data_IF_431561207347
#
_entry.id   IF_431561207347
#
_cell.length_a   1.000
_cell.length_b   1.000
_cell.length_c   1.000
_cell.angle_alpha   90.00
_cell.angle_beta   90.00
_cell.angle_gamma   90.00
#
_symmetry.space_group_name_H-M   'P 1'
#
loop_
_entity.id
_entity.type
_entity.pdbx_description
1 polymer ?
#
# COMPACT_ATOMS: atom_id res chain seq x y z
N UNK A 1 24.20 18.65 -81.82
CA UNK A 1 22.88 18.48 -80.66
C UNK A 1 23.75 18.40 -79.22
N UNK A 2 23.52 19.54 -78.64
CA UNK A 2 24.08 20.26 -77.21
C UNK A 2 22.66 19.18 -76.50
N UNK A 3 23.48 18.32 -75.44
CA UNK A 3 22.42 17.83 -74.47
C UNK A 3 22.70 18.93 -73.32
N UNK A 4 21.70 19.42 -72.57
CA UNK A 4 22.13 20.07 -71.25
C UNK A 4 21.96 19.24 -70.30
N UNK A 5 22.64 18.75 -69.43
CA UNK A 5 22.62 18.38 -68.03
C UNK A 5 22.30 19.41 -66.49
N UNK A 6 20.83 19.17 -66.36
CA UNK A 6 20.43 20.17 -65.63
C UNK A 6 21.08 19.03 -63.76
N UNK A 7 21.74 19.71 -63.05
CA UNK A 7 22.10 19.19 -62.08
C UNK A 7 20.72 19.73 -60.77
N UNK A 8 20.12 18.57 -60.78
CA UNK A 8 19.32 19.54 -59.24
C UNK A 8 20.09 18.77 -57.95
N UNK A 9 20.28 19.94 -57.00
CA UNK A 9 20.37 20.23 -56.17
C UNK A 9 19.35 19.90 -54.94
N UNK A 10 19.56 18.65 -54.39
CA UNK A 10 18.59 18.28 -52.98
C UNK A 10 19.35 18.62 -51.96
N UNK A 11 18.73 20.02 -51.66
CA UNK A 11 18.75 20.73 -50.02
C UNK A 11 18.50 19.40 -49.10
N UNK A 12 19.20 18.99 -48.16
CA UNK A 12 18.32 18.08 -47.10
C UNK A 12 17.79 19.25 -45.91
N UNK A 13 16.60 19.03 -46.14
CA UNK A 13 15.80 19.76 -45.18
C UNK A 13 15.92 19.24 -43.67
N UNK A 14 16.42 20.11 -43.07
CA UNK A 14 16.59 19.80 -41.67
C UNK A 14 15.38 19.67 -40.71
N UNK A 15 15.33 18.31 -40.47
CA UNK A 15 13.45 18.22 -39.59
C UNK A 15 14.07 18.88 -37.96
N UNK A 16 13.65 19.94 -37.45
CA UNK A 16 13.33 20.15 -36.13
C UNK A 16 13.43 19.53 -35.17
N UNK A 17 14.74 19.09 -34.73
CA UNK A 17 14.74 17.95 -33.56
C UNK A 17 13.58 17.86 -32.84
N UNK A 18 12.70 17.00 -32.44
CA UNK A 18 11.52 16.74 -31.51
C UNK A 18 12.26 17.36 -30.33
N UNK A 19 11.98 18.27 -29.69
CA UNK A 19 12.43 18.55 -28.08
C UNK A 19 11.52 17.86 -27.28
N UNK A 20 12.03 16.50 -26.69
CA UNK A 20 10.91 15.52 -25.95
C UNK A 20 10.80 16.51 -25.19
N UNK A 21 9.06 16.63 -24.80
CA UNK A 21 8.58 17.14 -23.45
C UNK A 21 9.20 16.43 -22.50
N UNK A 22 9.15 17.24 -21.58
CA UNK A 22 9.46 16.49 -19.92
C UNK A 22 8.10 17.03 -18.68
N UNK A 23 7.15 17.67 -19.55
CA UNK A 23 5.80 17.69 -18.96
C UNK A 23 5.64 16.50 -18.59
N UNK A 24 4.93 16.05 -17.27
CA UNK A 24 4.60 14.82 -16.54
C UNK A 24 5.06 14.81 -15.01
N UNK A 25 4.55 13.52 -14.56
CA UNK A 25 4.91 13.02 -13.76
C UNK A 25 6.52 12.46 -13.39
N UNK A 26 7.37 12.45 -12.18
CA UNK A 26 8.64 11.87 -12.54
C UNK A 26 8.50 11.22 -11.09
N UNK A 27 9.56 10.26 -11.17
CA UNK A 27 9.72 9.50 -10.05
C UNK A 27 11.23 9.59 -9.92
N UNK A 28 11.09 10.97 -8.73
CA UNK A 28 13.26 11.10 -8.44
C UNK A 28 13.42 10.74 -7.28
N UNK A 29 15.00 10.01 -7.62
CA UNK A 29 15.60 9.59 -6.29
C UNK A 29 16.72 10.57 -5.95
N UNK A 30 17.12 10.48 -5.11
CA UNK A 30 18.28 11.09 -4.35
C UNK A 30 19.21 9.95 -3.44
N UNK A 31 20.49 9.72 -3.89
CA UNK A 31 21.37 8.67 -2.57
C UNK A 31 21.89 9.44 -1.83
N UNK A 32 21.25 9.36 -0.51
CA UNK A 32 22.12 9.95 0.46
C UNK A 32 23.05 8.97 1.28
N UNK A 33 24.04 8.89 0.81
CA UNK A 33 25.42 8.56 1.19
C UNK A 33 24.94 6.66 1.37
N UNK A 34 24.26 6.09 0.23
CA UNK A 34 23.96 4.72 -0.16
C UNK A 34 22.44 4.37 0.61
N UNK A 35 22.33 5.60 0.71
CA UNK A 35 20.39 5.06 0.97
C UNK A 35 19.77 5.65 -0.01
N UNK A 36 18.66 5.40 -0.30
CA UNK A 36 18.43 6.20 -1.72
C UNK A 36 16.82 6.67 -1.34
N UNK A 37 16.49 7.84 -1.55
CA UNK A 37 15.00 8.41 -0.68
C UNK A 37 14.69 8.69 -2.21
N UNK A 38 13.14 8.45 -2.28
CA UNK A 38 12.21 8.90 -3.26
C UNK A 38 11.49 10.42 -3.09
N UNK A 39 11.45 10.84 -4.03
CA UNK A 39 10.77 12.33 -4.20
C UNK A 39 9.45 11.96 -5.38
N UNK A 40 8.60 12.78 -4.83
CA UNK A 40 7.67 13.21 -5.95
C UNK A 40 8.24 14.15 -6.92
N UNK A 41 8.15 14.42 -7.88
CA UNK A 41 7.92 15.39 -9.06
C UNK A 41 7.19 15.60 -10.74
N UNK A 42 6.72 16.60 -10.40
CA UNK A 42 6.04 16.95 -11.30
C UNK A 42 6.06 18.21 -12.41
N UNK A 43 6.38 18.07 -13.61
CA UNK A 43 6.60 19.24 -14.59
C UNK A 43 5.89 19.64 -15.68
N UNK A 44 5.52 20.80 -15.62
CA UNK A 44 5.08 21.40 -16.49
C UNK A 44 6.07 22.62 -17.62
N UNK A 45 6.04 22.42 -18.71
CA UNK A 45 6.91 22.60 -19.90
C UNK A 45 6.01 23.43 -20.80
N UNK A 46 6.71 24.88 -20.67
CA UNK A 46 6.70 26.20 -21.75
C UNK A 46 7.65 26.40 -22.28
N UNK A 47 8.32 26.13 -23.75
CA UNK A 47 9.57 26.34 -24.63
C UNK A 47 10.33 25.87 -23.67
N UNK A 48 11.55 26.71 -23.33
CA UNK A 48 12.91 26.25 -22.40
C UNK A 48 12.32 26.51 -20.60
N UNK A 49 11.28 26.89 -20.68
CA UNK A 49 10.83 27.18 -19.53
C UNK A 49 10.13 26.33 -18.81
N UNK A 50 10.58 25.80 -16.97
CA UNK A 50 9.90 24.72 -16.50
C UNK A 50 9.31 25.16 -15.62
N UNK A 51 8.28 24.59 -14.60
CA UNK A 51 7.70 24.70 -13.52
C UNK A 51 6.69 23.39 -13.09
N UNK A 52 6.86 23.51 -11.55
CA UNK A 52 6.25 22.33 -11.38
C UNK A 52 6.21 22.29 -9.66
N UNK A 53 6.54 21.07 -9.17
CA UNK A 53 6.68 20.95 -7.97
C UNK A 53 7.51 19.80 -7.30
N UNK A 54 8.31 19.66 -6.64
CA UNK A 54 9.31 18.85 -5.97
C UNK A 54 8.90 18.37 -4.98
N UNK A 55 8.19 17.06 -4.34
CA UNK A 55 7.87 16.84 -2.68
C UNK A 55 6.98 17.91 -2.08
N UNK A 56 6.23 18.34 -3.11
CA UNK A 56 5.40 19.40 -1.98
C UNK A 56 5.95 21.12 -2.43
N UNK A 57 7.02 21.19 -2.88
CA UNK A 57 8.02 22.41 -2.97
C UNK A 57 7.60 23.04 -4.27
N UNK A 58 7.16 23.86 -4.49
CA UNK A 58 7.44 24.76 -6.07
C UNK A 58 8.68 24.91 -6.52
N UNK A 59 8.58 24.30 -7.70
CA UNK A 59 9.33 23.96 -8.61
C UNK A 59 9.68 25.17 -9.74
N UNK A 60 11.11 26.05 -10.49
CA UNK A 60 10.87 26.55 -11.29
C UNK A 60 12.25 26.28 -11.77
N UNK A 61 12.54 26.30 -13.24
CA UNK A 61 13.81 25.77 -13.73
C UNK A 61 13.47 26.22 -15.22
N UNK A 62 14.73 25.66 -16.00
CA UNK A 62 15.02 25.39 -17.48
C UNK A 62 15.35 24.17 -18.05
N UNK A 63 14.86 23.87 -19.40
CA UNK A 63 14.96 23.16 -20.10
C UNK A 63 16.40 23.57 -21.46
N UNK A 64 17.37 23.28 -21.69
CA UNK A 64 18.48 23.89 -22.72
C UNK A 64 19.29 22.65 -23.35
N UNK A 65 18.61 22.36 -24.65
CA UNK A 65 18.75 21.30 -25.29
C UNK A 65 18.42 20.03 -24.07
N UNK A 66 19.17 19.15 -23.59
CA UNK A 66 19.44 18.51 -22.66
C UNK A 66 19.89 18.56 -21.52
N UNK A 67 19.80 19.99 -21.03
CA UNK A 67 20.78 20.15 -19.90
C UNK A 67 19.24 20.64 -18.78
N UNK A 68 19.09 20.40 -17.95
CA UNK A 68 17.90 20.41 -17.13
C UNK A 68 18.83 21.40 -15.49
N UNK A 69 18.08 22.42 -15.62
CA UNK A 69 18.28 23.48 -13.86
C UNK A 69 16.91 23.33 -13.13
N UNK A 70 17.18 22.72 -12.11
CA UNK A 70 15.49 23.19 -11.48
C UNK A 70 16.00 23.99 -9.85
N UNK A 71 14.72 25.09 -9.24
CA UNK A 71 14.97 25.43 -8.08
C UNK A 71 13.65 25.14 -7.87
N UNK A 72 13.80 24.20 -6.12
CA UNK A 72 13.01 23.99 -5.84
C UNK A 72 12.89 24.89 -4.18
N UNK A 73 11.41 25.65 -3.47
CA UNK A 73 11.86 26.27 -2.01
C UNK A 73 10.82 25.43 -1.26
N UNK A 74 11.04 25.68 -0.05
CA UNK A 74 10.06 24.96 1.19
C UNK A 74 9.94 26.69 1.57
N UNK A 75 8.82 26.60 2.10
CA UNK A 75 7.95 27.50 3.05
C UNK A 75 9.08 28.14 4.17
N UNK A 76 9.92 27.20 4.19
CA UNK A 76 10.88 27.08 6.03
C UNK A 76 12.10 28.14 5.50
N UNK A 77 12.21 28.43 4.30
CA UNK A 77 13.43 29.02 3.65
C UNK A 77 14.88 28.05 3.01
N UNK A 78 14.13 26.68 3.17
CA UNK A 78 15.21 25.56 2.58
C UNK A 78 15.12 25.50 1.09
N UNK A 79 15.66 24.66 0.66
CA UNK A 79 15.44 25.23 -1.14
C UNK A 79 16.27 23.44 -1.85
N UNK A 80 16.20 23.03 -2.51
CA UNK A 80 16.66 22.06 -3.34
C UNK A 80 17.04 23.00 -4.82
N UNK A 81 18.40 22.86 -5.50
CA UNK A 81 18.62 22.85 -6.88
C UNK A 81 19.18 21.25 -7.43
N UNK A 82 18.66 21.37 -8.33
CA UNK A 82 18.94 20.15 -9.24
C UNK A 82 19.51 20.76 -10.97
N UNK A 83 20.10 20.32 -10.98
CA UNK A 83 21.53 20.03 -12.42
C UNK A 83 21.27 18.24 -12.87
N UNK A 84 21.02 18.39 -13.99
CA UNK A 84 20.60 17.04 -14.49
C UNK A 84 20.72 17.14 -16.12
N UNK A 85 20.96 16.04 -16.68
CA UNK A 85 20.75 15.97 -18.37
C UNK A 85 19.92 14.89 -18.25
N UNK A 86 18.60 15.51 -19.11
CA UNK A 86 17.96 14.40 -19.62
C UNK A 86 18.24 13.17 -21.40
N UNK A 87 18.43 12.02 -21.02
CA UNK A 87 18.63 11.32 -21.57
C UNK A 87 17.45 9.67 -21.51
N UNK A 88 17.02 9.71 -22.91
CA UNK A 88 16.19 8.61 -23.47
C UNK A 88 14.59 8.06 -22.46
N UNK A 89 14.16 9.57 -22.05
CA UNK A 89 13.22 9.54 -21.12
C UNK A 89 13.12 9.01 -19.70
N UNK A 90 15.07 9.54 -18.98
CA UNK A 90 15.51 9.47 -17.64
C UNK A 90 16.44 10.63 -17.54
N UNK A 91 16.06 11.02 -16.30
CA UNK A 91 17.33 12.35 -15.75
C UNK A 91 18.05 11.92 -14.97
N UNK A 92 19.28 12.27 -14.89
CA UNK A 92 20.07 11.80 -13.59
C UNK A 92 21.41 13.83 -13.69
N UNK A 93 21.65 13.31 -12.40
CA UNK A 93 22.48 14.65 -12.34
C UNK A 93 22.79 14.71 -10.94
N UNK A 94 23.02 16.09 -10.13
CA UNK A 94 22.82 16.03 -8.87
C UNK A 94 21.63 17.01 -8.34
N UNK A 95 21.84 17.01 -7.10
CA UNK A 95 20.83 17.90 -6.04
C UNK A 95 21.43 18.33 -4.65
N UNK A 96 21.30 19.38 -5.13
CA UNK A 96 21.64 20.00 -3.48
C UNK A 96 20.86 21.07 -2.91
N UNK A 97 20.53 20.17 -1.70
CA UNK A 97 19.30 20.42 -0.54
C UNK A 97 20.36 21.48 0.34
N UNK A 98 19.70 22.08 0.96
CA UNK A 98 20.09 23.56 1.73
C UNK A 98 18.77 23.61 2.94
N UNK A 99 19.11 23.41 3.93
CA UNK A 99 18.35 23.17 5.56
C UNK A 99 17.41 24.91 5.31
N UNK A 100 16.79 25.06 5.60
CA UNK A 100 16.36 26.53 5.78
C UNK A 100 17.11 26.75 7.44
N UNK A 101 16.99 26.10 8.40
CA UNK A 101 17.17 26.35 9.45
C UNK A 101 18.73 26.23 9.67
N UNK A 102 19.57 25.81 8.63
CA UNK A 102 21.40 25.26 8.48
C UNK A 102 21.53 26.05 6.98
N UNK A 103 21.76 27.04 6.47
CA UNK A 103 21.91 27.05 5.46
C UNK A 103 23.69 27.71 5.19
N UNK A 104 24.47 26.78 6.16
CA UNK A 104 25.73 27.35 5.82
C UNK A 104 26.54 26.01 5.51
N UNK A 105 25.66 24.77 5.67
CA UNK A 105 25.74 22.98 5.01
C UNK A 105 24.95 22.62 4.14
N UNK A 106 25.36 22.86 3.21
CA UNK A 106 24.09 22.40 1.71
C UNK A 106 25.03 20.85 2.03
N UNK A 107 24.27 20.12 1.36
CA UNK A 107 24.42 19.08 1.32
C UNK A 107 24.13 18.76 -0.10
N UNK A 108 25.25 17.34 -1.52
CA UNK A 108 25.15 17.05 -2.52
C UNK A 108 25.48 15.85 -2.73
N UNK A 109 24.29 15.55 -3.61
CA UNK A 109 24.18 14.23 -3.65
C UNK A 109 23.52 13.57 -5.11
N UNK A 110 23.92 12.78 -5.40
CA UNK A 110 23.09 12.22 -7.01
C UNK A 110 22.03 12.09 -6.75
N UNK A 111 21.47 12.20 -7.97
CA UNK A 111 20.01 12.54 -8.19
C UNK A 111 19.54 11.54 -9.84
N UNK A 112 19.07 10.97 -10.01
CA UNK A 112 18.00 9.83 -11.11
C UNK A 112 16.58 10.88 -11.03
N UNK A 113 15.49 10.34 -12.19
CA UNK A 113 14.42 10.68 -11.81
C UNK A 113 14.26 9.68 -13.71
N UNK A 114 12.43 9.14 -13.32
CA UNK A 114 11.89 8.65 -14.62
C UNK A 114 11.07 8.86 -14.61
N UNK A 115 10.77 8.89 -15.89
CA UNK A 115 9.28 9.58 -16.08
C UNK A 115 7.61 8.43 -15.96
N UNK A 116 7.23 9.07 -15.30
CA UNK A 116 5.99 7.98 -15.02
C UNK A 116 5.02 7.41 -16.15
N UNK A 117 4.66 5.98 -16.54
CA UNK A 117 4.09 5.70 -17.65
C UNK A 117 3.03 6.13 -17.72
N UNK A 118 2.20 6.93 -19.05
CA UNK A 118 1.09 7.47 -18.86
C UNK A 118 0.02 5.63 -18.79
N UNK A 119 -1.32 5.80 -17.84
CA UNK A 119 -2.17 4.80 -18.43
C UNK A 119 -2.39 4.18 -20.07
N UNK A 120 -2.03 2.97 -19.60
CA UNK A 120 -2.09 2.09 -21.09
C UNK A 120 -3.30 2.34 -21.43
N UNK A 121 -3.34 2.14 -22.78
CA UNK A 121 -4.60 2.23 -23.74
C UNK A 121 -5.28 1.17 -23.96
N UNK A 122 -6.63 0.81 -23.35
CA UNK A 122 -6.42 -0.57 -23.78
C UNK A 122 -7.83 -1.16 -22.75
N UNK A 123 -8.47 -2.27 -22.77
CA UNK A 123 -9.28 -2.72 -21.53
C UNK A 123 -8.42 -3.45 -20.44
N UNK A 124 -8.71 -3.62 -19.71
CA UNK A 124 -8.18 -4.16 -18.28
C UNK A 124 -7.74 -4.99 -18.53
N UNK A 125 -6.97 -5.92 -17.87
CA UNK A 125 -6.24 -7.15 -18.04
C UNK A 125 -6.54 -8.10 -17.02
N UNK A 126 -6.61 -9.50 -17.05
CA UNK A 126 -6.69 -10.36 -15.92
C UNK A 126 -5.91 -11.30 -16.45
N UNK A 127 -5.34 -11.33 -14.82
CA UNK A 127 -3.99 -12.62 -14.75
C UNK A 127 -3.99 -13.62 -13.73
N UNK A 128 -3.29 -14.94 -13.98
CA UNK A 128 -3.48 -15.73 -13.42
C UNK A 128 -2.05 -16.12 -12.90
N UNK A 129 -2.15 -15.66 -11.70
CA UNK A 129 -0.58 -15.61 -11.30
C UNK A 129 -0.02 -16.66 -9.96
N UNK A 130 0.64 -17.62 -10.67
CA UNK A 130 1.42 -19.16 -9.88
C UNK A 130 2.15 -18.40 -8.85
N UNK A 131 2.56 -18.23 -7.85
CA UNK A 131 3.47 -17.57 -6.96
C UNK A 131 4.19 -18.77 -6.47
N UNK A 132 5.89 -18.52 -6.87
CA UNK A 132 6.89 -19.17 -6.65
C UNK A 132 7.94 -18.66 -5.59
N UNK A 133 7.99 -16.99 -5.21
CA UNK A 133 8.82 -16.47 -4.44
C UNK A 133 7.44 -15.81 -2.87
N UNK A 134 7.78 -16.27 -1.79
CA UNK A 134 6.88 -15.56 -0.95
C UNK A 134 7.99 -14.63 -0.07
N UNK A 135 7.69 -13.03 0.05
CA UNK A 135 8.55 -12.72 1.04
C UNK A 135 8.15 -12.76 2.71
N UNK A 136 9.30 -12.30 3.25
CA UNK A 136 8.97 -12.34 5.02
C UNK A 136 8.99 -10.58 5.64
N UNK A 137 9.59 -9.64 4.71
CA UNK A 137 9.97 -8.14 4.79
C UNK A 137 9.29 -7.64 3.97
N UNK A 138 8.72 -6.47 3.89
CA UNK A 138 8.18 -5.42 3.23
C UNK A 138 9.24 -4.23 2.81
N UNK A 139 9.45 -4.45 1.08
CA UNK A 139 10.46 -3.41 0.88
C UNK A 139 10.64 -3.32 -0.40
N UNK A 140 10.85 -1.95 -0.14
CA UNK A 140 11.19 -1.09 -1.34
C UNK A 140 12.39 -2.08 -2.77
N UNK A 141 13.14 -2.30 -2.21
CA UNK A 141 13.90 -3.38 -2.93
C UNK A 141 13.69 -4.80 -3.17
N UNK A 142 12.68 -5.35 -2.99
CA UNK A 142 12.15 -6.45 -3.16
C UNK A 142 11.40 -6.43 -4.91
N UNK A 143 12.14 -7.15 -5.75
CA UNK A 143 11.88 -7.83 -7.18
C UNK A 143 10.29 -7.79 -7.06
N UNK A 144 9.82 -6.88 -8.12
CA UNK A 144 8.20 -7.21 -8.33
C UNK A 144 8.20 -8.94 -9.15
N UNK A 145 7.06 -9.34 -8.67
CA UNK A 145 6.82 -11.01 -9.24
C UNK A 145 5.35 -10.82 -10.63
N UNK A 146 5.13 -9.44 -11.26
CA UNK A 146 4.17 -9.18 -11.97
C UNK A 146 3.73 -7.47 -11.87
N UNK A 147 3.97 -7.10 -13.06
CA UNK A 147 3.44 -5.74 -13.48
C UNK A 147 2.43 -5.24 -13.82
N UNK A 148 1.70 -4.99 -13.62
CA UNK A 148 0.27 -4.52 -13.88
C UNK A 148 -0.16 -2.99 -13.95
N UNK A 149 -1.57 -2.84 -14.61
CA UNK A 149 -1.80 -1.34 -14.81
C UNK A 149 -3.40 -1.49 -13.87
N UNK A 150 -3.80 0.34 -13.28
CA UNK A 150 -5.12 0.51 -12.91
C UNK A 150 -6.20 -0.45 -13.50
N UNK A 151 -6.58 -0.77 -13.30
CA UNK A 151 -8.02 -1.72 -13.70
C UNK A 151 -7.73 -3.23 -13.79
N UNK A 152 -6.78 -3.53 -13.74
CA UNK A 152 -6.21 -5.41 -14.00
C UNK A 152 -6.54 -6.10 -12.70
N UNK A 153 -6.96 -7.04 -12.70
CA UNK A 153 -7.17 -8.15 -12.16
C UNK A 153 -6.08 -8.90 -12.03
N UNK A 154 -6.08 -9.51 -10.73
CA UNK A 154 -4.63 -10.28 -10.58
C UNK A 154 -5.76 -11.92 -9.53
N UNK A 155 -5.51 -12.69 -10.20
CA UNK A 155 -5.46 -13.79 -9.35
C UNK A 155 -4.94 -14.91 -9.10
N UNK A 156 -4.76 -15.22 -7.37
CA UNK A 156 -2.74 -16.01 -7.30
C UNK A 156 -3.65 -16.68 -6.23
N UNK A 157 -2.65 -17.13 -5.39
CA UNK A 157 -2.57 -18.28 -4.52
C UNK A 157 -1.83 -17.72 -3.07
N UNK A 158 -2.43 -17.61 -1.55
CA UNK A 158 -1.50 -17.20 -0.77
C UNK A 158 -0.85 -18.44 -0.26
N UNK A 159 0.23 -18.99 0.63
CA UNK A 159 0.74 -19.69 1.97
C UNK A 159 0.25 -19.13 2.87
N UNK A 160 -0.23 -19.90 4.05
CA UNK A 160 -0.71 -19.60 5.23
C UNK A 160 0.50 -18.94 6.51
N UNK A 161 0.39 -18.40 7.33
CA UNK A 161 1.21 -17.23 8.07
C UNK A 161 2.09 -18.46 8.73
N UNK A 162 2.30 -20.18 8.73
CA UNK A 162 3.44 -20.84 8.32
C UNK A 162 3.95 -21.26 7.67
N UNK A 163 3.94 -20.45 5.87
CA UNK A 163 4.55 -20.80 4.97
C UNK A 163 4.28 -22.27 3.84
N UNK A 164 2.87 -22.81 4.66
CA UNK A 164 2.29 -23.73 3.81
C UNK A 164 0.91 -23.85 2.34
N UNK A 165 1.66 -24.35 1.75
CA UNK A 165 0.32 -24.44 0.59
C UNK A 165 -1.01 -24.72 0.94
N UNK A 166 -1.61 -25.41 0.28
CA UNK A 166 -2.96 -26.04 -0.22
C UNK A 166 -3.08 -27.38 -0.21
N UNK A 167 -1.81 -27.83 -0.31
CA UNK A 167 -1.51 -29.35 -0.78
C UNK A 167 -0.58 -29.66 0.71
N UNK A 168 -0.88 -28.90 2.34
CA UNK A 168 0.39 -29.09 3.08
C UNK A 168 1.72 -29.09 2.98
N UNK A 169 2.01 -28.33 1.76
CA UNK A 169 3.18 -28.56 1.23
C UNK A 169 4.26 -26.75 1.94
N UNK A 170 5.45 -26.89 2.77
CA UNK A 170 6.21 -25.75 3.12
C UNK A 170 6.72 -25.72 1.69
N UNK A 171 6.45 -23.83 1.87
CA UNK A 171 7.18 -23.54 0.68
C UNK A 171 8.18 -22.47 0.78
N UNK A 172 8.25 -21.94 2.19
CA UNK A 172 9.05 -20.61 2.86
C UNK A 172 8.72 -20.91 4.15
N UNK A 173 9.75 -20.51 4.95
CA UNK A 173 9.53 -20.31 6.47
C UNK A 173 8.58 -19.13 6.70
N UNK A 174 7.65 -19.81 8.05
CA UNK A 174 7.13 -18.98 8.80
C UNK A 174 7.41 -17.73 8.91
N UNK A 175 6.18 -17.25 9.60
CA UNK A 175 6.44 -15.28 9.92
C UNK A 175 5.45 -14.40 9.34
N UNK A 176 4.76 -15.15 8.56
CA UNK A 176 3.36 -14.40 7.41
C UNK A 176 3.93 -14.25 6.34
N UNK A 177 4.24 -15.29 5.30
CA UNK A 177 5.22 -14.79 4.33
C UNK A 177 3.88 -14.15 2.88
N UNK A 178 4.47 -13.48 2.32
CA UNK A 178 3.40 -13.06 1.57
C UNK A 178 3.55 -12.81 0.39
N UNK A 179 2.45 -13.44 -0.91
CA UNK A 179 2.62 -13.16 -2.17
C UNK A 179 2.81 -11.81 -3.01
N UNK A 180 3.44 -11.30 -3.70
CA UNK A 180 4.14 -10.47 -4.21
C UNK A 180 5.23 -9.95 -4.24
N UNK A 181 5.90 -9.11 -4.45
CA UNK A 181 5.06 -7.40 -4.81
C UNK A 181 4.57 -7.82 -5.85
N UNK A 182 3.05 -7.13 -6.67
CA UNK A 182 3.01 -6.65 -7.68
C UNK A 182 3.35 -5.23 -8.05
N UNK A 183 3.86 -4.86 -8.80
CA UNK A 183 4.12 -3.24 -9.43
C UNK A 183 2.67 -2.95 -10.04
N UNK A 184 2.22 -1.70 -9.71
CA UNK A 184 1.40 -0.88 -10.50
C UNK A 184 2.01 0.34 -11.38
N UNK A 185 1.95 -0.24 -12.17
CA UNK A 185 2.03 1.25 -13.28
C UNK A 185 1.65 1.76 -12.89
N UNK A 186 1.86 3.40 -12.96
CA UNK A 186 1.58 4.51 -12.81
C UNK A 186 1.64 5.06 -11.36
N UNK A 187 1.81 4.20 -10.46
CA UNK A 187 1.34 4.27 -9.18
C UNK A 187 2.86 5.12 -8.39
N UNK A 188 2.46 6.22 -7.98
CA UNK A 188 3.71 7.44 -7.25
C UNK A 188 3.44 7.61 -6.07
N UNK A 189 4.31 7.82 -5.40
CA UNK A 189 4.34 8.26 -4.02
C UNK A 189 3.47 9.46 -3.93
N UNK A 190 2.63 9.81 -2.73
CA UNK A 190 1.67 10.60 -2.73
C UNK A 190 0.26 10.71 -3.47
N UNK A 191 -0.05 8.69 -4.18
CA UNK A 191 -1.06 8.47 -4.30
C UNK A 191 -1.47 7.42 -3.54
N UNK A 192 -2.65 6.85 -3.91
CA UNK A 192 -3.51 5.84 -2.74
C UNK A 192 -3.81 4.67 -3.62
N UNK A 193 -3.25 3.94 -3.17
CA UNK A 193 -3.65 2.34 -4.02
C UNK A 193 -4.65 1.93 -3.52
N UNK A 194 -5.43 1.53 -4.99
CA UNK A 194 -6.94 1.05 -4.21
C UNK A 194 -7.04 -0.96 -4.57
N UNK A 195 -7.59 -1.30 -3.95
CA UNK A 195 -7.17 -2.90 -3.76
C UNK A 195 -8.28 -3.67 -3.72
N UNK A 196 -9.35 -4.08 -4.83
CA UNK A 196 -10.81 -4.05 -4.65
C UNK A 196 -10.45 -5.93 -4.69
N UNK A 197 -11.33 -6.44 -3.51
CA UNK A 197 -11.14 -7.71 -3.15
C UNK A 197 -12.45 -8.69 -3.77
N UNK A 198 -12.13 -9.45 -5.08
CA UNK A 198 -13.09 -9.70 -5.99
C UNK A 198 -13.44 -11.22 -5.52
N UNK A 199 -12.54 -11.96 -5.25
CA UNK A 199 -13.06 -13.23 -4.60
C UNK A 199 -11.92 -13.87 -3.73
N UNK A 200 -12.49 -14.12 -2.45
CA UNK A 200 -11.75 -14.89 -1.07
C UNK A 200 -12.23 -16.22 -0.88
N UNK A 201 -11.64 -17.46 -1.60
CA UNK A 201 -11.86 -18.77 -1.19
C UNK A 201 -10.87 -19.84 -0.24
N UNK A 202 -11.60 -20.21 0.49
CA UNK A 202 -10.38 -21.37 1.10
C UNK A 202 -10.48 -22.56 0.11
N UNK A 203 -9.01 -22.55 -0.44
CA UNK A 203 -8.75 -23.86 -1.37
C UNK A 203 -8.13 -25.03 -0.53
N UNK A 204 -7.93 -25.18 0.77
CA UNK A 204 -8.03 -26.30 1.77
C UNK A 204 -9.26 -26.82 2.76
N UNK A 205 -8.87 -27.73 3.27
CA UNK A 205 -10.30 -27.94 4.35
C UNK A 205 -9.81 -28.39 5.91
N UNK A 206 -8.37 -27.37 6.23
CA UNK A 206 -8.17 -27.44 7.41
C UNK A 206 -7.28 -26.24 7.61
N UNK A 207 -7.57 -25.56 8.96
CA UNK A 207 -6.88 -24.23 9.53
C UNK A 207 -5.96 -24.67 10.77
N UNK A 208 -4.84 -23.66 11.22
CA UNK A 208 -4.22 -23.90 12.67
C UNK A 208 -4.64 -22.83 13.37
N UNK A 209 -4.73 -22.66 14.52
CA UNK A 209 -4.73 -22.11 15.52
C UNK A 209 -4.12 -22.18 16.48
N UNK A 210 -3.31 -20.75 17.85
CA UNK A 210 -3.11 -21.28 18.97
C UNK A 210 -4.02 -21.67 19.77
N UNK A 211 -3.55 -22.08 21.27
CA UNK A 211 -4.43 -22.23 21.95
C UNK A 211 -4.23 -21.42 23.37
N UNK A 212 -3.69 -20.45 23.52
CA UNK A 212 -3.30 -19.55 24.05
C UNK A 212 -3.98 -17.84 24.05
N UNK A 213 -3.79 -17.23 24.96
CA UNK A 213 -4.08 -15.71 24.78
C UNK A 213 -2.85 -14.85 24.84
N UNK A 214 -2.76 -14.12 23.79
CA UNK A 214 -1.89 -12.85 23.78
C UNK A 214 -1.82 -11.87 24.84
N UNK A 215 -0.40 -11.79 25.25
CA UNK A 215 -0.01 -10.81 26.47
C UNK A 215 -0.99 -9.60 26.83
N UNK A 216 -1.78 -8.80 25.76
CA UNK A 216 -2.21 -7.52 25.49
C UNK A 216 -3.70 -7.77 26.46
N UNK A 217 -3.89 -9.34 26.12
CA UNK A 217 -5.44 -9.84 26.51
C UNK A 217 -5.32 -10.12 28.13
N UNK A 218 -4.32 -10.38 28.63
CA UNK A 218 -3.73 -11.24 29.79
C UNK A 218 -3.79 -10.06 30.79
N UNK A 219 -4.75 -10.24 32.11
CA UNK A 219 -4.21 -9.70 33.19
C UNK A 219 -3.83 -10.83 33.97
N UNK A 220 -2.57 -10.49 35.37
CA UNK A 220 -1.65 -10.96 36.02
C UNK A 220 -2.72 -12.39 35.93
N UNK A 221 -3.99 -12.72 36.70
CA UNK A 221 -4.33 -13.83 37.45
C UNK A 221 -4.45 -14.94 36.12
N UNK A 222 -4.83 -14.53 34.68
CA UNK A 222 -5.37 -15.31 33.51
C UNK A 222 -4.14 -15.67 33.14
N UNK A 223 -2.57 -14.78 33.16
CA UNK A 223 -1.58 -15.10 32.61
C UNK A 223 -0.93 -15.80 32.94
N UNK A 224 -0.88 -16.05 34.43
CA UNK A 224 -0.65 -17.57 35.46
C UNK A 224 -0.71 -19.00 34.93
N UNK A 225 -2.58 -19.47 34.12
CA UNK A 225 -3.29 -20.09 34.15
C UNK A 225 -2.93 -20.07 32.38
N UNK A 226 -2.80 -19.44 31.95
CA UNK A 226 -2.21 -19.89 30.49
C UNK A 226 -0.65 -19.83 30.18
N UNK A 227 -0.22 -20.18 30.81
CA UNK A 227 1.77 -20.31 30.64
C UNK A 227 2.61 -21.07 30.03
N UNK A 228 1.69 -22.39 30.04
CA UNK A 228 2.03 -23.23 29.19
C UNK A 228 0.92 -23.30 27.80
N UNK A 229 0.59 -22.44 26.97
CA UNK A 229 -0.40 -22.43 26.10
C UNK A 229 0.25 -22.16 24.93
N UNK A 230 0.23 -21.72 23.91
CA UNK A 230 0.47 -21.39 22.56
C UNK A 230 0.59 -23.18 21.85
N UNK A 231 0.11 -23.61 21.82
CA UNK A 231 0.35 -25.16 21.29
C UNK A 231 -0.62 -24.78 19.85
N UNK A 232 -0.04 -25.70 18.73
CA UNK A 232 -1.00 -25.71 17.19
C UNK A 232 -2.53 -26.09 17.70
N UNK A 233 -3.98 -25.99 17.31
CA UNK A 233 -4.90 -26.41 17.68
C UNK A 233 -5.33 -26.37 15.82
N UNK A 234 -5.31 -27.42 15.59
CA UNK A 234 -6.11 -27.92 14.17
C UNK A 234 -7.17 -28.25 13.67
N UNK A 235 -8.09 -27.23 13.45
CA UNK A 235 -9.25 -27.64 13.03
C UNK A 235 -9.87 -28.28 11.61
N UNK A 236 -10.80 -28.30 11.13
CA UNK A 236 -11.29 -29.03 10.06
C UNK A 236 -12.24 -28.17 9.64
N UNK A 237 -12.27 -27.36 8.44
CA UNK A 237 -13.05 -25.80 7.75
C UNK A 237 -14.12 -26.57 6.54
N UNK A 238 -15.54 -26.62 6.93
CA UNK A 238 -16.55 -27.38 6.31
C UNK A 238 -17.18 -26.24 5.34
N UNK A 239 -16.84 -26.09 4.49
CA UNK A 239 -17.47 -25.11 3.43
C UNK A 239 -19.02 -24.97 2.80
N UNK A 240 -19.05 -26.09 2.90
CA UNK A 240 -20.87 -26.49 2.69
C UNK A 240 -21.35 -26.40 3.60
N UNK A 241 -20.93 -26.71 4.89
CA UNK A 241 -22.05 -26.07 6.31
C UNK A 241 -21.87 -24.48 6.55
N UNK A 242 -20.55 -23.90 5.74
CA UNK A 242 -20.08 -22.97 6.51
C UNK A 242 -19.37 -22.79 7.82
N UNK A 243 -18.20 -23.46 8.85
CA UNK A 243 -18.29 -23.70 9.81
C UNK A 243 -16.78 -24.38 9.65
N UNK A 244 -16.15 -24.02 10.95
CA UNK A 244 -15.09 -24.61 11.19
C UNK A 244 -15.28 -25.78 13.02
N UNK A 245 -14.65 -26.49 12.91
CA UNK A 245 -14.86 -27.31 14.17
C UNK A 245 -13.37 -27.71 14.47
N UNK A 246 -12.66 -27.82 15.64
CA UNK A 246 -11.76 -28.68 15.90
C UNK A 246 -11.44 -29.59 15.74
N UNK A 247 -10.57 -29.82 15.58
CA UNK A 247 -10.29 -31.80 15.25
C UNK A 247 -9.99 -32.44 16.69
N UNK A 248 -9.80 -31.81 17.17
CA UNK A 248 -9.30 -32.94 18.91
C UNK A 248 -10.22 -31.59 19.91
N UNK A 249 -11.72 -31.95 19.81
CA UNK A 249 -11.95 -30.68 21.08
C UNK A 249 -12.50 -30.90 22.13
N UNK A 250 -12.15 -31.65 22.90
CA UNK A 250 -11.98 -32.21 24.10
C UNK A 250 -13.42 -32.67 24.64
N UNK A 251 -13.61 -32.21 26.04
CA UNK A 251 -15.09 -32.19 26.22
C UNK A 251 -16.11 -31.43 26.18
N UNK A 252 -15.29 -30.28 26.36
CA UNK A 252 -16.46 -29.35 26.25
C UNK A 252 -16.89 -28.67 25.21
N UNK A 253 -16.03 -28.70 24.02
CA UNK A 253 -15.97 -27.86 22.66
C UNK A 253 -15.95 -28.91 21.65
N UNK A 254 -17.18 -30.02 22.02
CA UNK A 254 -17.46 -31.74 21.02
C UNK A 254 -18.69 -30.77 19.82
N UNK A 255 -19.00 -30.01 20.52
CA UNK A 255 -20.24 -28.93 19.41
C UNK A 255 -20.44 -27.80 19.67
N UNK A 256 -18.59 -27.02 19.25
CA UNK A 256 -18.53 -25.70 19.14
C UNK A 256 -17.69 -25.77 17.69
N UNK A 257 -18.56 -24.82 17.12
CA UNK A 257 -18.35 -24.43 15.74
C UNK A 257 -18.39 -22.64 15.52
N UNK A 258 -17.39 -22.55 14.31
CA UNK A 258 -17.16 -21.18 13.95
C UNK A 258 -17.36 -21.04 12.79
N UNK A 259 -18.35 -19.97 12.73
CA UNK A 259 -18.67 -19.36 10.91
C UNK A 259 -17.49 -19.00 10.51
N UNK A 260 -17.49 -19.69 8.70
CA UNK A 260 -16.41 -19.46 8.58
C UNK A 260 -16.59 -18.19 7.57
N UNK A 261 -15.50 -17.37 7.71
CA UNK A 261 -15.48 -15.68 6.91
C UNK A 261 -14.42 -15.35 6.67
N UNK A 262 -13.79 -16.41 5.45
CA UNK A 262 -12.42 -16.01 4.66
C UNK A 262 -12.43 -15.12 4.85
N UNK A 263 -10.82 -14.38 5.00
CA UNK A 263 -10.52 -12.74 5.18
C UNK A 263 -8.87 -13.15 4.63
N UNK A 264 -8.32 -11.68 4.60
CA UNK A 264 -7.06 -11.92 4.69
C UNK A 264 -6.71 -10.64 5.75
N UNK A 265 -5.49 -11.14 6.32
CA UNK A 265 -4.57 -10.46 7.84
C UNK A 265 -3.93 -9.78 7.06
N UNK A 266 -3.59 -9.76 5.53
CA UNK A 266 -2.10 -8.94 5.34
C UNK A 266 -2.98 -8.44 3.80
N UNK A 267 -2.69 -7.10 3.74
CA UNK A 267 -2.81 -6.43 2.61
C UNK A 267 -1.98 -5.17 2.41
N UNK A 268 -0.40 -5.25 1.58
CA UNK A 268 0.59 -4.39 2.09
C UNK A 268 0.79 -3.22 0.71
N UNK A 269 0.76 -2.32 0.94
CA UNK A 269 2.03 -1.31 -0.07
C UNK A 269 3.64 -1.74 0.66
N UNK A 270 4.61 -1.07 -0.13
CA UNK A 270 5.77 -1.44 0.08
C UNK A 270 6.13 -0.21 1.36
N UNK A 271 6.75 -0.31 2.29
CA UNK A 271 6.87 0.89 2.98
C UNK A 271 7.99 2.28 1.93
N UNK A 272 8.29 3.59 2.46
CA UNK A 272 8.91 4.32 1.84
C UNK A 272 10.66 3.79 2.15
N UNK A 273 11.33 3.77 1.34
CA UNK A 273 13.24 3.04 1.32
C UNK A 273 13.98 4.19 1.87
N UNK A 274 13.61 5.11 3.01
CA UNK A 274 14.35 5.43 3.96
C UNK A 274 14.40 4.84 5.20
N UNK A 275 13.08 3.76 5.32
CA UNK A 275 12.69 3.20 6.55
C UNK A 275 13.39 1.68 6.63
N UNK A 276 14.07 1.21 7.25
CA UNK A 276 14.25 -0.33 7.70
C UNK A 276 13.13 -1.07 7.26
N UNK A 277 13.48 -2.23 6.35
CA UNK A 277 11.91 -3.25 6.11
C UNK A 277 11.29 -3.63 7.31
N UNK A 278 10.25 -3.61 7.45
CA UNK A 278 9.40 -4.37 8.63
C UNK A 278 9.54 -5.91 8.07
N UNK A 279 9.03 -6.77 9.23
CA UNK A 279 8.55 -8.48 8.74
C UNK A 279 7.24 -7.93 8.50
N UNK A 280 6.72 -8.99 7.78
CA UNK A 280 5.42 -9.30 6.90
C UNK A 280 4.64 -9.27 8.36
N UNK A 281 4.72 -9.89 9.35
CA UNK A 281 4.44 -10.37 10.51
C UNK A 281 3.52 -8.31 10.90
N UNK A 282 4.60 -7.20 10.63
CA UNK A 282 4.08 -6.42 10.66
C UNK A 282 2.74 -5.43 10.41
N UNK A 283 2.50 -4.31 10.97
CA UNK A 283 1.18 -3.42 10.25
C UNK A 283 1.93 -2.17 10.74
N UNK A 284 1.55 -1.04 10.11
CA UNK A 284 1.57 0.43 9.87
C UNK A 284 0.84 1.13 9.16
N UNK A 285 1.76 2.30 8.47
CA UNK A 285 0.69 3.05 7.35
C UNK A 285 0.73 2.77 6.52
N UNK A 286 1.95 1.33 6.01
CA UNK A 286 1.45 0.75 4.31
C UNK A 286 0.28 -0.22 4.68
N UNK A 287 0.04 -0.58 5.54
CA UNK A 287 -1.05 -2.15 5.68
C UNK A 287 -0.54 -2.35 6.86
N UNK A 288 -0.03 -3.90 5.83
CA UNK A 288 0.88 -5.38 6.62
C UNK A 288 -0.46 -6.16 7.05
N UNK A 289 0.01 -6.67 7.97
CA UNK A 289 -0.24 -7.55 8.95
C UNK A 289 -1.65 -6.86 9.48
N UNK A 290 -3.30 -6.75 9.20
CA UNK A 290 -3.77 -5.55 9.80
C UNK A 290 -4.76 -6.40 10.65
N UNK A 291 -5.03 -7.55 10.34
CA UNK A 291 -5.79 -8.74 11.40
C UNK A 291 -7.06 -7.49 11.10
N UNK A 292 -7.65 -7.01 10.32
CA UNK A 292 -8.91 -6.57 10.45
C UNK A 292 -9.95 -7.84 9.80
N UNK A 293 -10.69 -8.85 10.49
CA UNK A 293 -11.82 -9.48 10.15
C UNK A 293 -13.20 -8.82 9.18
N UNK A 294 -12.66 -7.73 8.51
CA UNK A 294 -13.84 -6.88 7.35
C UNK A 294 -13.04 -6.62 6.36
N UNK A 295 -11.56 -7.37 6.01
CA UNK A 295 -11.01 -7.34 4.78
C UNK A 295 -11.45 -8.75 3.97
N UNK A 296 -12.75 -8.97 3.76
CA UNK A 296 -13.14 -9.73 3.06
C UNK A 296 -13.30 -9.78 1.55
N UNK A 297 -14.09 -10.82 0.80
CA UNK A 297 -14.73 -10.76 -0.47
C UNK A 297 -15.42 -9.16 -0.65
N UNK A 298 -15.63 -8.78 -1.63
CA UNK A 298 -16.55 -8.33 -1.78
C UNK A 298 -15.96 -6.17 -0.85
N UNK A 299 -14.82 -6.22 -0.23
CA UNK A 299 -14.00 -5.45 0.69
C UNK A 299 -13.36 -4.42 -0.58
N UNK A 300 -13.20 -2.98 -0.55
CA UNK A 300 -11.66 -2.25 -1.02
C UNK A 300 -10.89 -2.02 0.40
N UNK A 301 -9.54 -2.35 0.05
CA UNK A 301 -8.53 -1.76 0.73
C UNK A 301 -8.04 -0.86 0.18
N UNK A 302 -7.98 0.46 0.60
CA UNK A 302 -6.71 1.69 0.20
C UNK A 302 -5.47 1.71 1.28
N UNK A 303 -4.52 1.40 0.31
CA UNK A 303 -3.38 1.74 0.96
C UNK A 303 -2.08 3.24 0.51
N UNK A 304 -1.86 4.07 1.22
CA UNK A 304 -1.20 5.33 0.98
C UNK A 304 0.02 4.45 0.01
N UNK A 305 0.77 5.04 -1.10
CA UNK A 305 1.86 4.41 -1.91
C UNK A 305 3.04 5.61 -1.58
N UNK A 306 4.32 4.78 -1.09
CA UNK A 306 5.21 5.31 -0.58
C UNK A 306 6.43 5.29 -1.04
N UNK A 307 6.36 4.38 -2.43
CA UNK A 307 7.40 3.85 -3.60
C UNK A 307 6.52 3.86 -4.44
N UNK A 308 7.73 3.74 -5.69
CA UNK A 308 6.97 3.59 -7.11
C UNK A 308 6.20 2.42 -6.96
N UNK A 309 5.73 2.45 -8.01
CA UNK A 309 4.83 1.00 -8.29
C UNK A 309 4.29 0.31 -6.94
N UNK A 310 3.62 1.27 -6.03
CA UNK A 310 3.38 0.72 -4.43
C UNK A 310 3.73 -0.51 -4.55
N UNK A 311 3.82 -1.74 -4.65
CA UNK A 311 4.74 -2.80 -4.79
C UNK A 311 3.65 -3.51 -3.34
N UNK A 312 2.83 -4.00 -4.27
CA UNK A 312 1.42 -5.05 -3.45
C UNK A 312 1.76 -5.94 -3.05
N UNK A 313 1.37 -6.47 -1.52
CA UNK A 313 1.49 -8.23 -0.92
C UNK A 313 0.11 -8.73 -0.37
N UNK A 314 -0.43 -9.13 -0.23
CA UNK A 314 -1.42 -9.70 -0.08
C UNK A 314 -0.90 -11.36 -0.15
N UNK A 315 -2.11 -11.74 1.64
CA UNK A 315 -1.36 -13.50 2.18
C UNK A 315 -2.26 -13.27 3.47
N UNK A 316 -1.36 -14.33 4.70
CA UNK A 316 -1.95 -14.41 5.65
C UNK A 316 -3.37 -14.57 5.17
N UNK A 317 -4.03 -15.48 4.94
CA UNK A 317 -5.61 -15.86 4.87
C UNK A 317 -5.64 -16.64 6.22
N UNK A 318 -7.26 -15.95 6.66
CA UNK A 318 -7.83 -16.33 7.86
C UNK A 318 -9.23 -17.06 7.41
N UNK A 319 -9.43 -18.53 7.99
CA UNK A 319 -10.51 -19.23 7.72
C UNK A 319 -11.84 -18.57 8.38
N UNK A 320 -11.41 -17.63 9.58
CA UNK A 320 -12.14 -16.90 10.56
C UNK A 320 -11.12 -16.34 11.52
N UNK A 321 -11.95 -15.12 12.03
CA UNK A 321 -11.06 -14.48 13.19
C UNK A 321 -11.65 -13.70 14.43
N UNK A 322 -11.90 -13.88 15.29
CA UNK A 322 -12.18 -13.12 16.61
C UNK A 322 -11.71 -11.53 16.62
N UNK A 323 -12.22 -10.34 17.16
CA UNK A 323 -11.97 -9.30 17.20
C UNK A 323 -10.15 -9.02 17.64
N UNK A 324 -9.80 -8.72 17.61
CA UNK A 324 -8.56 -8.43 18.57
C UNK A 324 -7.44 -9.89 18.25
N UNK A 325 -7.78 -10.91 17.54
CA UNK A 325 -6.83 -11.62 16.98
C UNK A 325 -6.35 -12.61 18.68
N UNK A 326 -6.83 -12.36 19.64
CA UNK A 326 -6.79 -12.82 20.80
C UNK A 326 -5.85 -13.79 21.26
N UNK A 327 -5.82 -15.14 19.96
CA UNK A 327 -4.79 -16.41 20.71
C UNK A 327 -3.78 -16.57 19.70
N UNK A 328 -3.47 -15.28 18.92
CA UNK A 328 -2.18 -14.86 18.41
C UNK A 328 -2.28 -15.62 17.01
N UNK A 329 -2.87 -16.60 16.43
CA UNK A 329 -2.71 -16.95 15.11
C UNK A 329 -4.59 -16.96 15.12
N UNK A 330 -5.63 -16.21 14.55
CA UNK A 330 -6.47 -16.68 13.50
C UNK A 330 -7.40 -18.27 13.16
N UNK A 331 -7.77 -18.51 12.84
CA UNK A 331 -7.57 -19.62 11.90
C UNK A 331 -7.02 -19.64 10.47
N UNK A 332 -5.89 -20.14 10.99
CA UNK A 332 -4.63 -19.65 9.31
C UNK A 332 -4.70 -20.49 8.55
N UNK A 333 -5.05 -20.69 7.20
CA UNK A 333 -4.99 -21.66 5.85
C UNK A 333 -4.83 -20.64 4.90
N UNK A 334 -4.04 -21.32 3.60
CA UNK A 334 -4.19 -20.84 2.79
C UNK A 334 -5.07 -20.34 1.95
N UNK A 335 -5.28 -19.68 0.81
CA UNK A 335 -6.33 -18.45 0.14
C UNK A 335 -6.11 -19.18 -1.48
N UNK A 336 -7.13 -19.23 -2.67
CA UNK A 336 -7.42 -18.81 -3.41
C UNK A 336 -7.50 -17.41 -3.75
N UNK A 337 -7.10 -16.47 -4.27
CA UNK A 337 -7.54 -14.60 -4.00
C UNK A 337 -7.80 -14.04 -5.40
N UNK A 338 -8.75 -13.35 -5.84
CA UNK A 338 -8.68 -12.38 -6.64
C UNK A 338 -8.88 -11.11 -6.09
N UNK A 339 -8.13 -10.21 -6.80
CA UNK A 339 -8.11 -8.88 -6.64
C UNK A 339 -8.38 -8.26 -7.94
N UNK A 340 -8.90 -6.96 -8.01
CA UNK A 340 -8.24 -5.87 -9.12
C UNK A 340 -8.22 -4.54 -8.51
N UNK A 341 -7.14 -4.10 -9.13
CA UNK A 341 -6.15 -2.97 -8.48
C UNK A 341 -6.68 -1.64 -9.18
N UNK A 342 -6.75 -0.78 -8.62
CA UNK A 342 -6.75 0.44 -9.07
C UNK A 342 -6.00 1.88 -8.43
N UNK A 343 -6.15 2.94 -8.73
CA UNK A 343 -5.06 3.93 -7.92
C UNK A 343 -5.82 5.80 -8.06
N UNK A 344 -5.73 6.21 -6.77
CA UNK A 344 -6.15 7.75 -6.79
C UNK A 344 -5.03 7.88 -6.60
N UNK A 345 -4.86 9.12 -8.22
CA UNK A 345 -3.52 9.89 -8.13
C UNK A 345 -3.87 11.26 -7.58
N UNK A 346 -2.82 11.17 -6.98
CA UNK A 346 -3.14 13.17 -6.23
C UNK A 346 -3.18 12.91 -5.14
N UNK A 347 -4.09 11.79 -4.64
CA UNK A 347 -4.83 11.55 -3.47
C UNK A 347 -4.35 11.01 -2.30
N UNK A 348 -3.42 11.73 -1.43
CA UNK A 348 -2.57 11.02 -0.19
C UNK A 348 -3.77 10.66 0.90
N UNK A 349 -3.72 9.60 1.67
CA UNK A 349 -4.34 9.15 2.95
C UNK A 349 -2.90 8.67 3.77
N UNK A 350 -3.44 8.85 4.99
CA UNK A 350 -2.43 9.00 6.30
C UNK A 350 -2.40 7.36 6.74
N UNK A 351 -3.23 6.69 6.38
CA UNK A 351 -2.88 5.12 7.30
C UNK A 351 -3.96 4.44 6.31
N UNK A 352 -3.86 3.45 6.13
CA UNK A 352 -5.11 2.25 5.39
C UNK A 352 -6.43 2.61 6.15
N UNK A 353 -7.24 2.12 4.94
CA UNK A 353 -8.81 2.92 4.91
C UNK A 353 -9.21 1.39 4.55
N UNK A 354 -10.60 0.49 4.79
CA UNK A 354 -11.69 -0.48 4.14
C UNK A 354 -13.02 0.24 3.59
N UNK A 355 -13.55 -0.29 2.85
CA UNK A 355 -14.55 0.08 2.31
C UNK A 355 -15.37 -1.01 2.25
N UNK A 356 -16.67 -1.23 2.79
CA UNK A 356 -17.53 -2.69 2.23
C UNK A 356 -19.17 -1.68 2.01
N UNK A 357 -19.85 -2.89 1.25
CA UNK A 357 -21.05 -2.15 1.26
C UNK A 357 -21.64 -1.31 1.85
N UNK A 358 -21.76 -1.20 3.15
CA UNK A 358 -22.47 -0.75 4.31
C UNK A 358 -21.65 0.12 5.37
N UNK A 359 -20.36 0.16 5.09
CA UNK A 359 -19.72 1.25 5.88
C UNK A 359 -18.22 2.00 5.28
N UNK A 360 -17.93 2.39 5.75
CA UNK A 360 -16.46 3.64 5.46
C UNK A 360 -15.48 3.05 7.02
N UNK A 361 -14.25 2.71 6.55
CA UNK A 361 -13.37 1.92 8.07
C UNK A 361 -12.26 2.77 7.65
N UNK A 362 -11.69 3.77 8.92
CA UNK A 362 -10.53 4.06 8.84
C UNK A 362 -9.34 3.42 9.56
N UNK A 363 -8.61 2.77 9.38
CA UNK A 363 -7.55 1.90 10.01
C UNK A 363 -6.46 2.75 11.18
N UNK A 364 -5.84 2.72 12.28
CA UNK A 364 -5.26 3.09 13.51
C UNK A 364 -4.52 1.82 13.45
N UNK A 365 -3.01 1.92 13.54
CA UNK A 365 -2.05 1.02 13.79
C UNK A 365 -0.92 1.33 14.16
N UNK A 366 -0.70 0.90 15.89
CA UNK A 366 -0.02 1.56 16.41
C UNK A 366 0.49 0.75 17.28
N UNK A 367 1.70 1.32 18.20
CA UNK A 367 2.68 -0.25 19.26
C UNK A 367 1.55 -0.17 20.67
N UNK A 368 0.56 1.36 20.86
CA UNK A 368 -0.95 1.01 22.17
C UNK A 368 -1.74 0.89 21.52
N UNK A 369 -2.81 0.55 21.43
CA UNK A 369 -4.30 0.37 21.71
C UNK A 369 -4.77 2.77 21.53
N UNK A 370 -4.26 3.05 22.82
CA UNK A 370 -4.58 4.55 22.93
C UNK A 370 -4.24 5.12 21.54
N UNK A 371 -2.80 5.32 21.31
CA UNK A 371 -1.90 5.52 20.22
C UNK A 371 -2.70 5.03 18.49
N UNK A 372 -3.14 3.90 18.44
CA UNK A 372 -3.86 3.18 17.62
C UNK A 372 -5.34 3.85 17.31
N UNK A 373 -6.58 4.37 18.34
CA UNK A 373 -7.49 5.11 18.43
C UNK A 373 -7.16 6.57 17.75
N UNK A 374 -5.93 6.59 18.09
CA UNK A 374 -6.12 8.26 18.09
C UNK A 374 -5.73 8.16 16.35
N UNK A 375 -5.26 7.25 16.01
CA UNK A 375 -4.45 7.32 14.34
C UNK A 375 -5.86 7.02 13.43
N UNK A 376 -6.47 6.12 13.96
CA UNK A 376 -8.20 5.67 13.48
C UNK A 376 -9.09 7.06 13.37
N UNK A 377 -8.96 7.84 14.28
CA UNK A 377 -9.90 9.36 14.71
C UNK A 377 -9.01 9.67 13.74
N UNK A 378 -7.86 10.13 13.80
CA UNK A 378 -7.80 11.39 12.47
C UNK A 378 -7.72 10.88 11.28
N UNK A 379 -7.43 9.46 10.81
CA UNK A 379 -7.65 9.42 9.38
C UNK A 379 -8.95 9.07 8.90
N UNK A 380 -10.09 9.05 9.99
CA UNK A 380 -11.35 9.74 9.94
C UNK A 380 -11.93 10.89 9.83
N UNK A 381 -11.26 11.86 10.38
CA UNK A 381 -11.41 13.05 10.19
C UNK A 381 -11.02 13.47 8.65
N UNK A 382 -9.20 12.74 8.38
CA UNK A 382 -9.17 13.51 7.31
C UNK A 382 -10.32 12.60 6.21
N UNK A 383 -11.08 11.52 6.10
CA UNK A 383 -11.54 10.92 5.21
C UNK A 383 -12.61 11.73 5.15
N UNK A 384 -13.36 12.37 6.10
CA UNK A 384 -14.54 13.23 6.40
C UNK A 384 -14.27 14.83 5.66
N UNK A 385 -13.28 15.24 5.55
CA UNK A 385 -12.80 16.43 5.48
C UNK A 385 -13.01 16.11 3.80
N UNK A 386 -11.68 15.05 3.20
CA UNK A 386 -11.33 15.49 2.03
C UNK A 386 -12.32 15.42 1.33
N UNK A 387 -13.31 13.95 1.63
CA UNK A 387 -14.19 13.82 0.20
C UNK A 387 -15.88 13.54 0.59
N UNK A 388 -16.21 14.68 2.14
CA UNK A 388 -17.24 14.94 2.47
C UNK A 388 -17.36 16.63 2.44
N UNK A 389 -16.55 16.96 2.38
CA UNK A 389 -15.75 18.38 2.86
C UNK A 389 -16.21 19.36 4.26
N UNK A 390 -15.96 18.16 5.48
CA UNK A 390 -16.83 18.34 6.31
C UNK A 390 -15.78 19.46 7.18
N UNK A 391 -16.66 20.36 8.01
CA UNK A 391 -15.60 21.04 8.87
C UNK A 391 -15.43 20.92 10.08
N UNK A 392 -14.06 20.87 10.82
CA UNK A 392 -13.81 20.25 12.29
C UNK A 392 -14.99 19.97 12.93
N UNK A 393 -15.76 21.02 13.37
CA UNK A 393 -17.06 21.06 13.88
C UNK A 393 -17.92 20.15 13.76
N UNK A 394 -18.12 19.76 12.76
CA UNK A 394 -19.09 18.98 11.39
C UNK A 394 -18.41 17.51 11.73
N UNK A 395 -17.19 17.41 11.61
CA UNK A 395 -16.44 16.81 11.66
C UNK A 395 -16.59 15.77 12.83
N UNK A 396 -16.61 16.56 14.59
CA UNK A 396 -16.79 16.32 16.08
C UNK A 396 -17.90 15.57 15.92
N UNK A 397 -19.09 16.25 15.21
CA UNK A 397 -20.61 16.21 15.15
C UNK A 397 -20.46 14.56 14.59
N UNK A 398 -20.11 14.13 13.66
CA UNK A 398 -20.16 12.81 12.89
C UNK A 398 -20.38 11.84 13.74
N UNK A 399 -18.13 12.03 13.77
CA UNK A 399 -17.45 11.04 15.18
C UNK A 399 -18.22 11.04 16.39
N UNK A 400 -18.79 12.35 17.12
CA UNK A 400 -18.75 11.54 17.94
C UNK A 400 -20.59 11.42 18.06
N UNK A 401 -21.22 11.27 17.08
CA UNK A 401 -22.36 10.21 17.20
C UNK A 401 -23.02 9.28 16.66
N UNK A 402 -21.54 8.94 15.42
CA UNK A 402 -21.93 8.08 14.20
C UNK A 402 -20.88 6.79 14.59
N UNK A 403 -19.54 7.02 15.24
CA UNK A 403 -18.52 6.18 15.30
C UNK A 403 -18.90 4.80 15.78
N UNK A 404 -18.27 4.14 15.47
CA UNK A 404 -18.04 2.66 16.17
C UNK A 404 -16.83 1.86 15.94
N UNK A 405 -16.64 1.43 16.83
CA UNK A 405 -15.00 0.93 17.33
C UNK A 405 -14.82 -0.40 17.32
N UNK A 406 -13.72 -0.83 16.50
CA UNK A 406 -13.27 -2.22 17.02
C UNK A 406 -11.83 -2.49 17.02
N UNK A 407 -11.74 -3.46 17.92
CA UNK A 407 -10.26 -3.90 17.47
C UNK A 407 -9.59 -4.68 16.46
N UNK A 408 -8.98 -4.67 15.83
CA UNK A 408 -8.55 -5.84 14.32
C UNK A 408 -7.38 -6.53 15.18
N UNK A 409 -6.43 -6.14 15.74
CA UNK A 409 -5.48 -7.35 16.17
C UNK A 409 -4.75 -6.23 18.02
N UNK A 410 -4.58 -7.57 18.46
CA UNK A 410 -3.15 -6.94 19.73
C UNK A 410 -2.47 -8.32 19.60
N UNK A 411 -1.78 -8.96 18.99
CA UNK A 411 -1.43 -10.37 18.49
C UNK A 411 0.11 -9.85 18.38
N UNK A 412 -0.12 -8.76 17.47
CA UNK A 412 1.50 -8.37 16.98
C UNK A 412 2.26 -7.48 17.47
N UNK A 413 2.81 -6.93 17.16
CA UNK A 413 3.90 -5.68 17.32
C UNK A 413 2.93 -4.79 18.19
N UNK A 414 2.70 -4.13 16.46
CA UNK A 414 1.70 -3.05 16.75
C UNK A 414 -0.13 -3.25 17.34
N UNK A 415 -0.89 -2.66 17.42
CA UNK A 415 -2.22 -2.79 17.68
C UNK A 415 -3.19 -2.37 16.62
N UNK A 416 -4.18 -2.54 16.42
CA UNK A 416 -5.33 -1.99 15.60
C UNK A 416 -6.40 -1.71 15.85
N UNK A 417 -6.57 -0.70 15.85
CA UNK A 417 -7.99 0.10 15.51
C UNK A 417 -9.00 0.56 14.70
N UNK A 418 -10.01 0.15 14.40
CA UNK A 418 -10.67 0.96 13.41
C UNK A 418 -11.85 1.46 14.06
N UNK A 419 -12.07 2.77 13.46
CA UNK A 419 -13.59 3.22 13.42
C UNK A 419 -14.24 3.20 12.17
N UNK A 420 -15.38 2.68 12.45
CA UNK A 420 -15.85 2.48 11.48
C UNK A 420 -17.43 3.25 11.38
N UNK A 421 -17.71 4.03 10.28
CA UNK A 421 -19.10 5.07 10.20
C UNK A 421 -20.06 4.07 9.06
N UNK A 422 -21.30 4.53 9.34
CA UNK A 422 -22.13 3.26 8.24
C UNK A 422 -22.45 4.02 7.11
N UNK A 423 -22.70 3.68 6.41
CA UNK A 423 -22.78 5.01 4.87
C UNK A 423 -23.82 5.21 4.77
N UNK A 424 -25.02 4.66 5.25
CA UNK A 424 -26.32 5.16 5.81
C UNK A 424 -26.41 6.33 6.26
N UNK A 425 -25.31 7.00 8.06
CA UNK A 425 -25.41 8.15 7.81
C UNK A 425 -25.04 9.01 7.24
N UNK A 426 -23.69 8.60 6.58
CA UNK A 426 -22.88 9.49 5.52
C UNK A 426 -23.92 10.16 4.46
N UNK A 427 -25.16 9.24 4.15
CA UNK A 427 -26.28 9.76 2.96
C UNK A 427 -27.01 10.68 3.23
N UNK A 428 -26.71 11.25 5.05
CA UNK A 428 -27.72 12.24 5.36
C UNK A 428 -27.22 13.58 5.28
N UNK A 429 -25.83 13.60 5.30
CA UNK A 429 -25.28 14.76 4.59
C UNK A 429 -25.41 15.65 3.83
N UNK A 430 -25.56 16.74 3.46
CA UNK A 430 -26.02 17.85 2.34
C UNK A 430 -24.83 17.84 1.96
N UNK A 431 -24.69 17.42 0.30
CA UNK A 431 -23.23 17.69 -0.46
C UNK A 431 -23.02 19.35 -0.29
N UNK A 432 -21.58 18.70 -0.44
CA UNK A 432 -21.40 20.71 -0.58
C UNK A 432 -21.94 21.39 -1.47
N UNK A 433 -22.02 22.58 -1.58
CA UNK A 433 -22.62 23.43 -2.53
C UNK A 433 -21.31 23.76 -3.47
#
# INVERSE_FOLDING_TARGET
>A
MTKNLSLLLLIPALLPAQTSSVAGRWFAVADFYGTPIDFSMELSQQGDKLTGNFDGDKLEGTLTGEALHFLAKDEHGGSEELTATLQSGAMSGTIVFVDGDDKEHPSTHQFTATLVPQRRSGAPQRFDFTPSIFHRQFSAANKPVLTVFPGDTIHTTTVDAGGTDEKGVARVLGGNPETGPFYIETAAPGDTLVVHLTRLRLNRDWAISDDGIVGRGLDSDLAVKMKDSFKNVRWHLDPQRGVATTEKPGDHLARYTVPLRPMLGCVAAAPGSAQAPPGTGDSGRWGGNMDFNEIVEGATVYLPVSVPGALLYVGDGHAAQGDGELNGNALETSMDVEFTVDLLSHKSIMSPRVESATHIMAMGLAGSLDDAFRAATANMAQWLENDYKLTPSEIAQVIGTAAEYKVSEVADRNAGIVLKISKDRLQTLTPAK
#
